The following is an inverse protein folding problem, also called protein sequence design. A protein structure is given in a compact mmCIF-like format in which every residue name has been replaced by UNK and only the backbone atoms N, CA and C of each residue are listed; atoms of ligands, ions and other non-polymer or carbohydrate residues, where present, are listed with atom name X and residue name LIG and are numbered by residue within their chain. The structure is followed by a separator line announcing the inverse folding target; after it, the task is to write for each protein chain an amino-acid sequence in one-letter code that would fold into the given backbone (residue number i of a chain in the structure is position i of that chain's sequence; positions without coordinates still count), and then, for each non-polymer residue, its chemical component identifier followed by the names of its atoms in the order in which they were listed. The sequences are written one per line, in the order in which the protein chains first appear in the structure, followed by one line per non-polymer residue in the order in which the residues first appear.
data_IF_853188083600
#
_entry.id   IF_853188083600
#
_cell.length_a   1.000
_cell.length_b   1.000
_cell.length_c   1.000
_cell.angle_alpha   90.00
_cell.angle_beta   90.00
_cell.angle_gamma   90.00
#
_symmetry.space_group_name_H-M   'P 1'
#
loop_
_entity.id
_entity.type
_entity.pdbx_description
1 polymer ?
#
# COMPACT_ATOMS: atom_id res chain seq x y z
N UNK A 1 -15.10 4.09 15.45
CA UNK A 1 -14.95 4.38 16.41
C UNK A 1 -14.26 3.33 17.31
N UNK A 2 -13.13 4.17 18.12
CA UNK A 2 -12.15 3.42 18.85
C UNK A 2 -12.73 2.78 20.17
N UNK A 3 -13.90 3.31 20.68
CA UNK A 3 -15.04 2.52 21.67
C UNK A 3 -15.56 0.89 21.18
N UNK A 4 -15.95 1.21 19.93
CA UNK A 4 -16.63 0.13 19.51
C UNK A 4 -15.21 -1.16 19.18
N UNK A 5 -13.91 -0.64 19.23
CA UNK A 5 -12.77 -1.48 18.33
C UNK A 5 -12.36 -1.81 20.05
N UNK A 6 -12.60 -1.16 21.32
CA UNK A 6 -12.13 -1.91 22.70
C UNK A 6 -10.50 -1.03 22.23
N UNK A 7 -10.21 -0.24 21.73
CA UNK A 7 -8.99 0.69 21.78
C UNK A 7 -8.92 1.28 22.54
N UNK A 8 -7.57 2.16 22.35
CA UNK A 8 -7.30 4.06 22.28
C UNK A 8 -7.04 4.53 21.68
N UNK A 9 -6.91 5.72 20.84
CA UNK A 9 -6.64 6.38 19.66
C UNK A 9 -5.37 6.43 19.85
N UNK A 10 -4.14 5.96 18.81
CA UNK A 10 -3.02 6.05 19.03
C UNK A 10 -2.86 4.58 19.38
N UNK A 11 -3.12 3.81 19.82
CA UNK A 11 -2.74 2.49 20.39
C UNK A 11 -2.19 1.57 19.84
N UNK A 12 -2.75 1.30 18.57
CA UNK A 12 -1.90 0.74 17.02
C UNK A 12 -2.60 1.58 16.16
N UNK A 13 -1.48 0.88 14.71
CA UNK A 13 -1.22 1.35 13.72
C UNK A 13 -2.16 1.41 12.63
N UNK A 14 -3.49 1.00 13.03
CA UNK A 14 -4.61 0.81 12.38
C UNK A 14 -5.03 1.68 11.28
N UNK A 15 -5.17 1.67 10.13
CA UNK A 15 -5.28 3.17 9.21
C UNK A 15 -6.60 3.34 9.54
N UNK A 16 -6.70 4.76 10.16
CA UNK A 16 -8.15 5.45 10.81
C UNK A 16 -9.39 5.32 10.35
N UNK A 17 -9.12 5.31 8.38
CA UNK A 17 -10.19 4.94 7.72
C UNK A 17 -11.11 4.00 7.95
N UNK A 18 -9.99 2.83 8.39
CA UNK A 18 -10.89 1.36 8.91
C UNK A 18 -12.14 1.89 9.99
N UNK A 19 -12.35 2.86 10.82
CA UNK A 19 -13.18 3.40 11.77
C UNK A 19 -14.60 4.15 11.01
N UNK A 20 -14.47 4.39 9.81
CA UNK A 20 -15.59 5.37 9.11
C UNK A 20 -15.99 4.41 7.84
N UNK A 21 -15.03 3.62 7.61
CA UNK A 21 -15.39 3.02 6.13
C UNK A 21 -16.20 1.67 6.52
N UNK A 22 -17.77 1.59 5.98
CA UNK A 22 -18.42 0.87 6.03
C UNK A 22 -18.20 -0.73 4.91
N UNK A 23 -17.93 -0.23 4.06
CA UNK A 23 -17.41 -1.99 2.85
C UNK A 23 -15.51 -1.45 2.78
N UNK A 24 -15.42 -2.49 2.34
CA UNK A 24 -13.97 -3.27 2.11
C UNK A 24 -14.34 -3.65 0.60
N UNK A 25 -13.80 -3.21 -0.70
CA UNK A 25 -13.84 -4.17 -1.81
C UNK A 25 -12.62 -3.96 -2.65
N UNK A 26 -13.07 -5.01 -3.22
CA UNK A 26 -11.32 -5.29 -3.70
C UNK A 26 -11.61 -5.69 -5.47
N UNK A 27 -10.88 -4.87 -6.15
CA UNK A 27 -11.06 -4.90 -7.38
C UNK A 27 -9.97 -5.82 -7.83
N UNK A 28 -10.04 -7.12 -8.48
CA UNK A 28 -9.45 -7.69 -9.38
C UNK A 28 -9.32 -8.38 -10.45
N UNK A 29 -8.05 -8.41 -11.37
CA UNK A 29 -8.05 -9.20 -12.71
C UNK A 29 -7.61 -10.48 -12.39
N UNK A 30 -7.82 -11.46 -13.39
CA UNK A 30 -7.35 -13.04 -13.14
C UNK A 30 -6.50 -12.92 -13.81
N UNK A 31 -5.45 -13.77 -13.54
CA UNK A 31 -4.48 -14.37 -14.48
C UNK A 31 -4.46 -15.05 -15.51
N UNK A 32 -4.09 -14.66 -16.45
CA UNK A 32 -4.70 -15.78 -18.23
C UNK A 32 -3.04 -16.37 -18.16
N UNK A 33 -3.28 -17.54 -17.88
CA UNK A 33 -2.06 -18.47 -18.01
C UNK A 33 -1.80 -19.03 -19.32
N UNK A 34 -2.47 -19.24 -20.57
CA UNK A 34 -2.29 -18.73 -21.80
C UNK A 34 -2.29 -17.59 -22.65
N UNK A 35 -1.88 -16.74 -21.91
CA UNK A 35 -1.86 -15.59 -22.83
C UNK A 35 -0.52 -14.95 -22.88
N UNK A 36 -0.39 -14.45 -23.62
CA UNK A 36 1.15 -13.97 -24.05
C UNK A 36 1.41 -12.93 -22.71
N UNK A 37 2.51 -13.06 -22.20
CA UNK A 37 3.10 -12.37 -20.68
C UNK A 37 2.42 -10.88 -20.71
N UNK A 38 2.81 -10.06 -22.16
CA UNK A 38 2.42 -8.86 -21.82
C UNK A 38 0.86 -8.50 -21.83
N UNK A 39 0.45 -9.28 -21.91
CA UNK A 39 -1.12 -9.47 -22.17
C UNK A 39 -1.39 -9.14 -20.23
N UNK A 40 -1.02 -9.83 -19.35
CA UNK A 40 -1.05 -9.65 -17.98
C UNK A 40 -0.36 -8.68 -17.78
N UNK A 41 0.94 -8.33 -18.25
CA UNK A 41 1.41 -6.96 -17.39
C UNK A 41 0.31 -5.79 -17.95
N UNK A 42 0.09 -5.58 -19.06
CA UNK A 42 -0.52 -4.78 -19.39
C UNK A 42 -2.43 -4.76 -18.60
N UNK A 43 -2.39 -6.24 -17.93
CA UNK A 43 -4.11 -6.01 -17.55
C UNK A 43 -3.73 -5.24 -15.74
N UNK A 44 -2.41 -5.43 -15.27
CA UNK A 44 -2.01 -5.08 -14.01
C UNK A 44 -2.10 -3.28 -14.63
N UNK A 45 -1.72 -3.19 -15.97
CA UNK A 45 -1.07 -1.77 -15.60
C UNK A 45 -2.86 -0.91 -15.40
N UNK A 46 -3.66 -1.50 -16.32
CA UNK A 46 -4.82 -0.74 -16.60
C UNK A 46 -5.92 -0.64 -15.24
N UNK A 47 -4.95 -1.89 -13.72
CA UNK A 47 -5.33 -1.78 -13.53
C UNK A 47 -4.99 -0.59 -12.50
N UNK A 48 -3.93 -0.44 -12.44
CA UNK A 48 -3.05 0.49 -11.65
C UNK A 48 -3.08 2.20 -11.80
N UNK A 49 -3.57 2.14 -13.24
CA UNK A 49 -3.31 3.29 -14.04
C UNK A 49 -4.79 3.82 -14.61
N UNK A 50 -5.32 2.78 -14.79
CA UNK A 50 -6.82 3.48 -14.79
C UNK A 50 -7.87 3.26 -14.16
N UNK A 51 -8.04 1.68 -13.88
CA UNK A 51 -9.51 1.78 -12.75
C UNK A 51 -9.10 1.70 -10.96
N UNK A 52 -8.15 1.95 -10.42
CA UNK A 52 -7.94 2.62 -8.94
C UNK A 52 -8.13 4.00 -9.31
N UNK A 53 -7.58 4.75 -10.03
CA UNK A 53 -7.47 6.23 -10.01
C UNK A 53 -9.22 6.80 -9.99
N UNK A 54 -9.90 5.93 -10.74
CA UNK A 54 -11.40 5.56 -11.33
C UNK A 54 -12.26 5.23 -10.02
N UNK A 55 -11.86 4.47 -9.22
CA UNK A 55 -12.56 3.92 -7.51
C UNK A 55 -11.85 5.22 -6.81
N UNK A 56 -10.56 5.41 -6.31
CA UNK A 56 -10.48 6.44 -5.52
C UNK A 56 -11.20 7.85 -6.01
N UNK A 57 -11.72 8.10 -7.13
CA UNK A 57 -11.88 9.70 -7.46
C UNK A 57 -13.55 9.44 -6.95
N UNK A 58 -14.64 7.95 -6.63
CA UNK A 58 -15.87 8.06 -6.02
C UNK A 58 -15.47 7.73 -4.79
N UNK A 59 -14.39 7.55 -3.84
CA UNK A 59 -14.18 7.01 -3.12
C UNK A 59 -13.21 8.05 -1.89
N UNK A 60 -13.71 9.62 -2.14
CA UNK A 60 -12.62 10.29 -1.40
C UNK A 60 -12.50 10.07 0.77
N UNK A 61 -10.93 10.22 0.51
CA UNK A 61 -10.80 10.21 2.13
C UNK A 61 -10.87 8.50 2.24
N UNK A 62 -11.19 7.27 1.37
CA UNK A 62 -10.40 6.20 1.96
C UNK A 62 -9.05 6.06 1.86
N UNK A 63 -8.57 4.66 2.21
CA UNK A 63 -7.83 4.33 1.96
C UNK A 63 -7.74 2.71 1.16
N UNK A 64 -6.42 2.13 1.23
CA UNK A 64 -6.84 0.45 0.82
C UNK A 64 -5.85 -0.41 2.25
N UNK A 65 -6.46 -1.64 1.95
CA UNK A 65 -5.58 -2.72 2.49
C UNK A 65 -4.33 -3.08 2.12
N UNK A 66 -3.42 -2.61 2.81
CA UNK A 66 -2.01 -3.14 2.18
C UNK A 66 -1.84 -4.43 1.74
N UNK A 67 -2.45 -5.22 2.52
CA UNK A 67 -2.50 -7.05 2.45
C UNK A 67 -3.22 -7.35 1.11
N UNK A 68 -4.06 -6.78 0.52
CA UNK A 68 -4.64 -7.38 -0.61
C UNK A 68 -4.61 -6.02 -1.41
N UNK A 69 -3.92 -5.14 -2.03
CA UNK A 69 -3.34 -3.83 -2.69
C UNK A 69 -2.37 -4.51 -3.57
N UNK A 70 -2.44 -3.25 -4.06
CA UNK A 70 -1.70 -3.26 -5.41
C UNK A 70 0.11 -2.85 -5.07
N UNK A 71 1.25 -3.51 -5.87
CA UNK A 71 2.59 -3.13 -5.41
C UNK A 71 3.15 -2.24 -5.85
N UNK A 72 2.33 -1.67 -7.10
CA UNK A 72 2.83 -0.59 -7.30
C UNK A 72 2.16 0.61 -7.62
N UNK A 73 0.84 0.44 -6.57
CA UNK A 73 0.38 2.12 -6.43
C UNK A 73 1.46 2.97 -5.93
N UNK A 74 1.49 4.32 -6.65
CA UNK A 74 2.25 5.36 -6.73
C UNK A 74 1.87 6.23 -5.16
N UNK A 75 0.24 6.10 -4.43
CA UNK A 75 0.08 6.99 -3.59
C UNK A 75 0.35 5.81 -2.45
N UNK A 76 0.65 4.44 -2.38
CA UNK A 76 0.80 3.82 -1.33
C UNK A 76 0.89 4.41 -0.25
N UNK A 77 2.06 5.14 0.25
CA UNK A 77 2.09 5.60 1.81
C UNK A 77 1.09 6.38 2.07
N UNK A 78 0.03 7.27 1.54
CA UNK A 78 -0.77 7.82 2.13
C UNK A 78 -1.97 6.71 2.52
N UNK A 79 -2.39 5.47 1.31
CA UNK A 79 -3.51 4.83 1.02
C UNK A 79 -3.38 3.80 1.98
N UNK A 80 -1.93 2.98 2.64
CA UNK A 80 -1.80 2.15 3.44
C UNK A 80 -2.05 2.46 4.58
N UNK A 81 -0.93 3.65 5.01
CA UNK A 81 -0.81 3.98 6.03
C UNK A 81 -1.31 5.29 6.80
N UNK A 82 -1.56 6.12 5.70
CA UNK A 82 -2.10 7.38 6.21
C UNK A 82 -1.34 8.34 6.82
N UNK A 83 -2.08 9.04 7.79
CA UNK A 83 -1.75 9.47 8.92
C UNK A 83 -0.33 9.29 9.62
N UNK A 84 -0.65 7.86 9.98
CA UNK A 84 0.18 7.03 10.49
C UNK A 84 2.04 6.78 10.08
N UNK A 85 2.05 6.93 8.91
CA UNK A 85 3.21 6.65 7.95
C UNK A 85 4.33 7.25 8.84
N UNK A 86 4.52 8.56 9.23
CA UNK A 86 5.62 9.47 9.96
C UNK A 86 6.19 8.90 11.04
N UNK A 87 5.14 8.58 12.05
CA UNK A 87 5.12 8.01 13.36
C UNK A 87 6.09 5.98 13.07
N UNK A 88 5.18 5.89 12.20
CA UNK A 88 5.68 4.11 11.63
C UNK A 88 7.41 4.33 10.84
N UNK A 89 7.15 5.53 10.44
CA UNK A 89 8.84 5.23 9.74
C UNK A 89 9.74 5.50 11.07
N UNK A 90 9.63 6.53 12.01
CA UNK A 90 10.42 6.80 13.40
C UNK A 90 10.86 5.09 13.68
N UNK A 91 9.72 5.18 14.15
CA UNK A 91 9.46 3.63 14.65
C UNK A 91 10.31 2.40 14.31
N UNK A 92 10.40 2.76 12.69
CA UNK A 92 11.21 1.73 12.07
C UNK A 92 12.45 2.14 12.21
N UNK A 93 12.94 3.53 12.14
CA UNK A 93 13.87 3.92 12.24
C UNK A 93 14.84 3.47 13.79
N UNK A 94 14.19 3.64 14.77
CA UNK A 94 14.35 2.89 15.90
C UNK A 94 14.80 1.98 16.12
N UNK A 95 13.87 0.89 15.71
CA UNK A 95 14.57 -0.68 15.73
C UNK A 95 15.51 -1.47 14.52
N UNK A 96 15.33 -0.49 12.96
CA UNK A 96 15.90 -1.05 12.06
C UNK A 96 16.51 0.26 11.19
N UNK A 97 17.56 0.35 12.32
CA UNK A 97 18.61 1.96 11.59
C UNK A 97 19.50 1.75 10.28
N UNK A 98 19.24 0.40 10.20
CA UNK A 98 20.31 0.24 9.06
C UNK A 98 19.37 -0.23 7.26
N UNK A 99 18.06 0.15 7.53
CA UNK A 99 16.75 -1.04 6.92
C UNK A 99 17.02 -2.04 5.96
N UNK A 100 17.35 -3.32 7.14
CA UNK A 100 18.13 -4.53 6.83
C UNK A 100 16.78 -5.06 6.31
N UNK A 101 15.39 -4.53 7.02
CA UNK A 101 14.13 -5.50 6.38
C UNK A 101 13.39 -4.37 4.99
N UNK A 102 13.51 -4.91 4.26
CA UNK A 102 12.80 -4.51 3.12
C UNK A 102 11.67 -5.41 2.70
N UNK A 103 10.42 -4.20 2.15
CA UNK A 103 10.02 -4.96 1.01
C UNK A 103 9.17 -3.82 0.61
N UNK A 104 8.89 -4.06 -0.86
CA UNK A 104 7.80 -3.44 -1.80
C UNK A 104 7.05 -2.85 -0.98
N UNK A 105 6.39 -1.40 -0.76
CA UNK A 105 5.13 -0.48 0.00
C UNK A 105 5.49 -1.03 1.33
N UNK A 106 6.50 -1.54 1.85
CA UNK A 106 6.42 -1.32 3.40
C UNK A 106 7.52 -0.01 3.67
N UNK A 107 7.01 1.15 5.05
CA UNK A 107 7.25 1.76 5.61
C UNK A 107 8.92 1.90 5.34
N UNK A 108 9.24 2.85 4.85
CA UNK A 108 10.69 3.22 4.65
C UNK A 108 11.31 2.94 3.34
N UNK A 109 10.50 2.20 2.38
CA UNK A 109 11.23 1.13 1.39
C UNK A 109 11.15 2.21 0.04
N UNK A 110 10.48 3.69 0.24
CA UNK A 110 10.97 4.66 -0.76
C UNK A 110 12.16 5.04 -0.53
N UNK A 111 12.97 4.59 0.57
CA UNK A 111 14.22 5.27 0.58
C UNK A 111 15.14 4.43 -0.09
N UNK A 112 14.76 3.34 -0.95
CA UNK A 112 15.30 1.83 -1.80
C UNK A 112 14.66 1.95 -3.17
N UNK A 113 15.73 1.42 -4.06
CA UNK A 113 15.41 1.56 -5.25
C UNK A 113 16.11 -0.12 -6.24
N UNK A 114 15.54 -0.26 -6.73
CA UNK A 114 15.70 -1.84 -8.04
C UNK A 114 16.21 -1.31 -9.18
N UNK A 115 17.58 -1.52 -8.93
CA UNK A 115 18.01 -1.11 -10.26
C UNK A 115 17.61 -1.90 -11.87
N UNK A 116 18.25 -1.95 -12.68
CA UNK A 116 18.14 -2.53 -13.97
C UNK A 116 18.76 -3.98 -13.86
N UNK A 117 19.54 -4.12 -12.83
CA UNK A 117 20.33 -5.81 -12.62
C UNK A 117 19.80 -6.19 -11.57
N UNK A 118 18.52 -6.26 -11.32
CA UNK A 118 17.71 -6.33 -9.62
C UNK A 118 18.28 -6.46 -8.48
N UNK A 119 19.31 -5.66 -7.95
CA UNK A 119 19.93 -4.86 -7.27
C UNK A 119 18.95 -4.36 -6.36
N UNK A 120 19.27 -4.36 -5.00
CA UNK A 120 18.26 -3.30 -4.19
C UNK A 120 19.80 -2.61 -3.58
N UNK A 121 18.68 -0.78 -4.05
CA UNK A 121 20.44 -0.11 -3.93
C UNK A 121 19.39 1.32 -3.15
N UNK A 122 20.27 2.23 -2.27
CA UNK A 122 19.24 3.12 -1.56
C UNK A 122 19.42 4.27 -2.81
N UNK A 123 18.25 4.95 -2.67
CA UNK A 123 18.34 6.35 -3.26
C UNK A 123 18.81 7.23 -2.91
#
# INVERSE_FOLDING_TARGET
NHSVAGNTAGSNAVHPGWRDALLSAIVQGAWNQTAAWESNVAAEAKLTDELMPLLESITPGAGAYMNEADVDNPGWREDYFGPNCDRLRSIKAAWDPDDLFYAKTAVGSDEWTVDEEERLCKV
#
